data_IF_985447294516
#
_entry.id   IF_985447294516
#
_cell.length_a   1.000
_cell.length_b   1.000
_cell.length_c   1.000
_cell.angle_alpha   90.00
_cell.angle_beta   90.00
_cell.angle_gamma   90.00
#
_symmetry.space_group_name_H-M   'P 1'
#
loop_
_entity.id
_entity.type
_entity.pdbx_description
1 polymer ?
#
# COMPACT_ATOMS: atom_id res chain seq x y z
N UNK A 1 -2.76 13.75 23.03
CA UNK A 1 -3.19 12.57 22.43
C UNK A 1 -3.76 13.20 20.86
N UNK A 2 -3.14 12.64 19.64
CA UNK A 2 -3.70 13.04 18.41
C UNK A 2 -5.13 13.46 18.04
N UNK A 3 -5.74 14.97 17.74
CA UNK A 3 -6.58 14.67 17.36
C UNK A 3 -6.65 14.56 15.54
N UNK A 4 -5.54 14.42 15.12
CA UNK A 4 -5.16 14.02 13.50
C UNK A 4 -6.35 13.39 13.20
N UNK A 5 -7.45 13.76 11.59
CA UNK A 5 -8.36 13.71 11.64
C UNK A 5 -7.78 13.04 9.83
N UNK A 6 -8.57 12.02 9.49
CA UNK A 6 -7.48 11.69 7.91
C UNK A 6 -8.32 12.80 7.04
N UNK A 7 -7.74 13.30 5.96
CA UNK A 7 -8.44 14.40 5.02
C UNK A 7 -8.89 13.56 3.89
N UNK A 8 -10.25 13.21 4.33
CA UNK A 8 -11.07 12.60 2.97
C UNK A 8 -11.55 13.51 1.71
N UNK A 9 -11.01 14.00 0.91
CA UNK A 9 -11.52 14.94 -0.14
C UNK A 9 -11.61 13.84 -1.58
N UNK A 10 -13.02 14.25 -1.40
CA UNK A 10 -13.86 14.37 -3.05
C UNK A 10 -12.54 14.05 -4.32
N UNK A 11 -12.21 13.07 -4.84
CA UNK A 11 -11.31 13.09 -6.23
C UNK A 11 -9.68 14.18 -5.85
N UNK A 12 -9.47 13.65 -4.53
CA UNK A 12 -7.80 14.06 -4.02
C UNK A 12 -6.98 13.28 -4.45
N UNK A 13 -5.97 13.63 -4.08
CA UNK A 13 -4.74 13.06 -4.91
C UNK A 13 -3.56 13.10 -3.51
N UNK A 14 -3.56 11.60 -3.16
CA UNK A 14 -3.02 11.42 -2.21
C UNK A 14 -1.57 10.40 -2.10
N UNK A 15 -0.76 10.68 -1.53
CA UNK A 15 0.79 9.90 -1.03
C UNK A 15 0.83 8.82 -0.32
N UNK A 16 0.90 8.23 -0.24
CA UNK A 16 0.24 6.90 0.63
C UNK A 16 1.87 5.70 0.61
N UNK A 17 2.09 5.50 2.12
CA UNK A 17 3.08 4.44 2.12
C UNK A 17 2.27 3.49 3.49
N UNK A 18 2.22 2.44 2.91
CA UNK A 18 2.45 1.27 3.50
C UNK A 18 2.98 0.66 4.07
N UNK A 19 3.52 -0.15 5.26
CA UNK A 19 4.57 -0.67 5.82
C UNK A 19 4.04 -2.22 6.07
N UNK A 20 4.97 -3.14 6.04
CA UNK A 20 4.96 -4.99 6.20
C UNK A 20 4.98 -4.61 7.58
N UNK A 21 4.29 -5.97 8.18
CA UNK A 21 4.44 -6.15 9.59
C UNK A 21 5.68 -6.74 10.16
N UNK A 22 6.52 -5.70 10.94
CA UNK A 22 7.51 -6.34 11.62
C UNK A 22 8.65 -5.68 10.03
N UNK A 23 8.81 -5.42 9.33
CA UNK A 23 9.23 -4.83 8.41
C UNK A 23 9.86 -5.74 7.38
N UNK A 24 9.17 -6.79 7.27
CA UNK A 24 9.39 -8.33 6.88
C UNK A 24 9.92 -7.66 5.36
N UNK A 25 10.48 -8.42 4.72
CA UNK A 25 11.48 -8.46 4.19
C UNK A 25 10.31 -9.17 2.58
N UNK A 26 9.33 -8.96 1.93
CA UNK A 26 9.01 -9.80 1.28
C UNK A 26 8.05 -8.89 -0.34
N UNK A 27 7.64 -7.69 0.00
CA UNK A 27 7.49 -6.96 -1.04
C UNK A 27 7.92 -6.89 -2.53
N UNK A 28 9.17 -6.81 -2.33
CA UNK A 28 10.15 -6.94 -3.61
C UNK A 28 9.98 -8.27 -4.02
N UNK A 29 10.03 -9.24 -3.25
CA UNK A 29 9.94 -11.19 -4.03
C UNK A 29 9.19 -11.13 -5.24
N UNK A 30 9.02 -12.14 -6.22
CA UNK A 30 8.18 -12.49 -7.30
C UNK A 30 6.83 -12.53 -6.85
N UNK A 31 6.83 -12.78 -5.98
CA UNK A 31 5.23 -13.13 -5.35
C UNK A 31 5.01 -12.01 -4.49
N UNK A 32 5.67 -11.62 -3.97
CA UNK A 32 4.77 -9.87 -3.30
C UNK A 32 4.83 -9.35 -4.43
N UNK A 33 5.50 -9.26 -5.58
CA UNK A 33 5.57 -8.16 -6.46
C UNK A 33 4.11 -8.88 -7.61
N UNK A 34 3.56 -9.61 -7.43
CA UNK A 34 2.62 -10.32 -7.99
C UNK A 34 1.44 -10.43 -7.23
N UNK A 35 1.10 -10.39 -6.09
CA UNK A 35 0.52 -10.35 -5.04
C UNK A 35 0.06 -8.85 -5.20
N UNK A 36 0.60 -7.84 -4.89
CA UNK A 36 0.37 -6.30 -4.76
C UNK A 36 -0.40 -6.20 -6.44
N UNK A 37 0.55 -6.30 -7.29
CA UNK A 37 -0.58 -5.92 -8.55
C UNK A 37 -1.47 -6.65 -8.43
N UNK A 38 -2.10 -7.81 -8.59
CA UNK A 38 -3.33 -8.81 -8.94
C UNK A 38 -4.17 -7.99 -7.63
N UNK A 39 -3.95 -7.31 -6.52
CA UNK A 39 -4.80 -6.80 -5.77
C UNK A 39 -5.07 -5.49 -6.38
N UNK A 40 -3.85 -4.73 -6.93
CA UNK A 40 -4.29 -3.03 -7.47
C UNK A 40 -5.51 -3.53 -8.64
N UNK A 41 -5.31 -4.45 -9.24
CA UNK A 41 -6.39 -4.39 -10.79
C UNK A 41 -7.39 -4.87 -10.08
N UNK A 42 -7.71 -6.00 -9.18
CA UNK A 42 -9.16 -6.68 -8.14
C UNK A 42 -9.87 -5.61 -7.77
N UNK A 43 -8.72 -4.57 -7.11
CA UNK A 43 -9.65 -3.68 -5.77
C UNK A 43 -9.90 -2.33 -7.04
N UNK A 44 -9.17 -2.00 -7.96
CA UNK A 44 -9.40 -1.26 -9.28
C UNK A 44 -10.80 -1.38 -10.07
N UNK A 45 -11.02 -2.79 -9.96
CA UNK A 45 -12.12 -3.26 -10.97
C UNK A 45 -13.62 -2.74 -10.26
N UNK A 46 -13.59 -2.66 -9.27
CA UNK A 46 -14.23 -2.29 -7.82
C UNK A 46 -14.88 -1.21 -7.93
N UNK A 47 -13.55 -0.54 -7.16
CA UNK A 47 -13.27 0.72 -6.84
C UNK A 47 -12.71 1.30 -7.27
N UNK A 48 -12.77 2.10 -8.58
CA UNK A 48 -11.95 2.73 -9.83
C UNK A 48 -10.86 3.94 -9.08
N UNK A 49 -9.72 3.65 -9.33
CA UNK A 49 -8.92 5.15 -9.03
C UNK A 49 -7.50 4.96 -9.82
N UNK A 50 -6.93 6.09 -9.70
CA UNK A 50 -5.90 6.36 -10.92
C UNK A 50 -4.38 5.91 -10.13
N UNK A 51 -3.42 5.15 -10.45
CA UNK A 51 -2.45 5.10 -10.19
C UNK A 51 -1.30 6.18 -10.10
N UNK A 52 -0.84 6.95 -9.81
CA UNK A 52 -0.14 7.89 -10.76
C UNK A 52 1.33 7.92 -10.91
N UNK A 53 1.69 6.92 -9.30
CA UNK A 53 3.16 6.55 -9.19
C UNK A 53 2.92 5.63 -7.93
N UNK A 54 4.21 4.57 -8.27
CA UNK A 54 4.29 3.41 -7.31
C UNK A 54 5.67 3.20 -7.14
N UNK A 55 5.99 2.72 -6.17
CA UNK A 55 7.17 2.64 -6.03
C UNK A 55 7.40 1.12 -4.60
N UNK A 56 7.95 0.20 -5.28
CA UNK A 56 8.17 -0.83 -3.83
C UNK A 56 9.47 -1.43 -3.52
N UNK A 57 9.27 -1.51 -2.26
CA UNK A 57 10.98 -1.32 -1.39
C UNK A 57 10.41 -2.76 -0.84
N UNK A 58 11.77 -3.13 -0.22
CA UNK A 58 11.48 -4.71 0.67
C UNK A 58 10.58 -4.80 1.60
N UNK A 59 10.02 -3.65 2.36
CA UNK A 59 9.43 -3.71 3.35
C UNK A 59 8.59 -2.38 3.64
N UNK A 60 8.30 -2.05 2.21
CA UNK A 60 7.06 -1.21 2.55
C UNK A 60 6.71 -0.72 1.09
N UNK A 61 5.58 0.26 0.49
CA UNK A 61 6.08 0.71 -0.89
C UNK A 61 4.41 2.01 -0.51
N UNK A 62 5.43 3.02 -1.27
CA UNK A 62 4.68 4.48 -1.58
C UNK A 62 4.24 4.57 -2.97
N UNK A 63 3.06 5.40 -2.85
CA UNK A 63 2.23 5.28 -3.82
C UNK A 63 1.61 6.71 -3.96
N UNK A 64 1.25 7.01 -5.03
CA UNK A 64 0.13 8.30 -5.71
C UNK A 64 -0.92 7.93 -6.16
N UNK A 65 -2.18 7.89 -5.44
CA UNK A 65 -3.62 8.08 -5.56
C UNK A 65 -4.06 9.19 -5.91
N UNK A 66 -4.84 9.19 -7.67
CA UNK A 66 -6.30 10.06 -7.88
C UNK A 66 -7.25 9.09 -7.90
N UNK A 67 -8.00 9.87 -6.52
CA UNK A 67 -9.72 9.04 -6.73
C UNK A 67 -10.95 9.79 -7.57
N UNK A 68 -11.85 9.26 -7.88
CA UNK A 68 -13.03 9.61 -8.66
C UNK A 68 -13.52 10.61 -8.01
N UNK A 69 -13.72 11.96 -9.12
CA UNK A 69 -14.44 13.19 -8.73
C UNK A 69 -15.54 13.17 -7.29
N UNK A 70 -15.90 12.14 -7.32
CA UNK A 70 -17.45 11.83 -6.51
C UNK A 70 -17.01 10.84 -4.77
N UNK A 71 -15.42 10.62 -5.01
CA UNK A 71 -14.82 9.74 -4.41
C UNK A 71 -13.96 10.18 -3.26
N UNK A 72 -13.73 9.57 -1.67
CA UNK A 72 -12.74 10.22 -1.25
C UNK A 72 -12.26 8.66 -0.28
N UNK A 73 -12.59 7.95 -0.80
CA UNK A 73 -12.52 6.67 0.04
C UNK A 73 -11.53 6.03 0.17
N UNK A 74 -10.10 6.46 -0.07
CA UNK A 74 -8.34 5.86 -0.17
C UNK A 74 -8.79 4.74 0.75
N UNK A 75 -9.28 4.71 2.43
CA UNK A 75 -8.79 3.61 3.18
C UNK A 75 -9.78 2.45 3.03
N UNK A 76 -10.60 2.77 2.44
CA UNK A 76 -11.29 1.44 2.16
C UNK A 76 -10.70 0.35 0.97
N UNK A 77 -10.20 1.19 0.06
CA UNK A 77 -9.49 0.69 -0.90
C UNK A 77 -8.14 -0.13 -0.52
N UNK A 78 -7.26 0.85 0.23
CA UNK A 78 -6.11 0.23 1.07
C UNK A 78 -6.47 -0.94 1.48
N UNK A 79 -7.16 -0.89 2.56
CA UNK A 79 -8.02 -2.08 3.38
C UNK A 79 -8.29 -3.05 2.47
N UNK A 80 -8.63 -2.93 1.56
CA UNK A 80 -9.25 -4.36 0.63
C UNK A 80 -8.14 -4.80 -0.47
N UNK A 81 -6.86 -3.56 -0.52
CA UNK A 81 -5.89 -4.24 -1.03
C UNK A 81 -4.88 -5.18 -0.13
N UNK A 82 -4.94 -5.04 0.74
CA UNK A 82 -4.10 -5.58 1.85
C UNK A 82 -4.63 -6.96 2.42
N UNK A 83 -6.39 -6.82 2.44
CA UNK A 83 -7.03 -7.92 2.50
C UNK A 83 -7.01 -9.06 1.52
N UNK A 84 -6.91 -8.84 0.16
CA UNK A 84 -6.19 -9.32 -0.96
C UNK A 84 -5.14 -9.84 -1.07
N UNK A 85 -4.57 -9.22 -0.54
CA UNK A 85 -2.64 -10.10 -0.63
C UNK A 85 -3.05 -11.04 0.49
N UNK A 86 -2.67 -11.21 1.22
CA UNK A 86 -3.12 -11.69 2.74
C UNK A 86 -3.86 -12.84 2.67
N UNK A 87 -5.19 -12.60 1.58
CA UNK A 87 -6.19 -14.10 1.69
C UNK A 87 -5.59 -14.83 0.32
N UNK A 88 -5.29 -14.37 -0.71
CA UNK A 88 -4.41 -15.13 -1.76
C UNK A 88 -3.61 -15.70 -1.96
N UNK A 89 -2.59 -14.92 -1.27
CA UNK A 89 -1.24 -15.25 -0.85
C UNK A 89 -0.09 -15.08 0.42
N UNK A 90 -1.14 -14.95 1.32
CA UNK A 90 -0.67 -15.08 2.52
C UNK A 90 -0.22 -16.19 3.09
N UNK A 91 -0.27 -17.57 2.65
CA UNK A 91 0.22 -18.35 3.29
C UNK A 91 1.54 -18.68 2.20
N UNK A 92 1.96 -18.44 0.75
CA UNK A 92 2.70 -18.54 0.18
C UNK A 92 4.07 -17.50 0.70
N UNK A 93 3.09 -16.50 1.24
CA UNK A 93 4.63 -15.30 1.69
C UNK A 93 4.87 -15.84 3.11
N UNK A 94 3.77 -16.10 4.02
CA UNK A 94 4.50 -16.64 5.14
C UNK A 94 5.42 -17.79 5.31
N UNK A 95 5.41 -18.53 4.12
CA UNK A 95 6.17 -19.92 3.92
C UNK A 95 7.11 -19.17 3.74
N UNK A 96 7.49 -18.71 2.58
CA UNK A 96 8.78 -17.58 2.01
C UNK A 96 9.70 -17.40 3.48
N UNK A 97 8.77 -16.73 4.11
CA UNK A 97 9.26 -15.83 5.32
C UNK A 97 9.85 -16.46 6.62
N UNK A 98 9.48 -18.13 6.42
CA UNK A 98 9.77 -19.28 7.24
C UNK A 98 9.02 -19.30 8.66
N UNK A 99 7.86 -18.30 8.18
CA UNK A 99 6.45 -18.03 10.01
C UNK A 99 6.37 -19.57 9.96
N UNK A 100 6.23 -19.90 11.55
CA UNK A 100 5.39 -21.03 11.68
C UNK A 100 3.83 -21.47 11.41
N UNK A 101 3.74 -22.39 10.79
CA UNK A 101 2.27 -23.09 10.53
C UNK A 101 1.21 -22.22 11.93
N UNK A 102 1.54 -22.32 12.85
CA UNK A 102 0.66 -22.09 14.01
C UNK A 102 0.25 -20.26 13.60
N UNK A 103 1.24 -20.02 13.38
CA UNK A 103 0.78 -18.21 13.24
C UNK A 103 -0.02 -18.34 12.03
N UNK A 104 0.19 -18.97 10.69
CA UNK A 104 -0.32 -18.91 9.76
C UNK A 104 -1.63 -18.92 10.05
N UNK A 105 -1.87 -20.32 10.88
CA UNK A 105 -3.21 -20.52 11.14
C UNK A 105 -4.51 -19.76 12.06
N UNK A 106 -3.14 -19.15 13.14
CA UNK A 106 -4.15 -17.77 13.65
C UNK A 106 -4.67 -16.85 12.45
N UNK A 107 -4.59 -16.97 11.68
CA UNK A 107 -4.88 -15.24 10.56
C UNK A 107 -4.64 -14.04 10.92
N UNK A 108 -3.92 -13.96 12.18
CA UNK A 108 -3.84 -12.70 12.45
C UNK A 108 -2.86 -11.88 11.20
N UNK A 109 -3.31 -10.45 10.72
CA UNK A 109 -2.83 -9.95 9.91
C UNK A 109 -0.96 -10.08 9.82
N UNK A 110 -0.36 -10.80 9.63
CA UNK A 110 1.31 -10.94 9.55
C UNK A 110 1.89 -10.40 8.69
N UNK A 111 1.60 -10.42 7.68
CA UNK A 111 1.75 -9.53 6.52
C UNK A 111 2.26 -7.90 6.42
N UNK A 112 0.92 -7.21 6.93
CA UNK A 112 0.85 -5.66 7.55
C UNK A 112 0.60 -5.13 8.60
N UNK A 113 1.58 -3.92 8.64
CA UNK A 113 0.88 -3.07 9.51
C UNK A 113 -0.23 -2.31 9.39
N UNK A 114 -1.30 -2.49 10.27
CA UNK A 114 -2.03 -2.14 10.74
C UNK A 114 -2.98 -0.37 9.71
N UNK A 115 -1.86 0.35 10.20
CA UNK A 115 -1.96 1.27 9.71
C UNK A 115 -1.27 1.75 8.36
N UNK A 116 -1.49 2.94 7.32
CA UNK A 116 -0.76 3.55 6.88
C UNK A 116 -0.81 4.48 6.99
N UNK A 117 -0.05 5.62 6.63
CA UNK A 117 0.01 6.76 6.43
C UNK A 117 0.12 7.85 5.05
N UNK A 118 -0.94 8.88 4.96
CA UNK A 118 -1.00 9.25 3.78
C UNK A 118 -1.01 11.07 3.85
N UNK A 119 -0.85 11.71 2.75
CA UNK A 119 -0.62 12.84 2.76
C UNK A 119 -1.14 13.50 1.17
N UNK A 120 -2.80 14.21 1.95
CA UNK A 120 -3.14 15.21 0.79
C UNK A 120 -2.41 15.80 0.18
N UNK A 121 -2.30 15.98 -1.49
CA UNK A 121 -1.33 15.94 -1.90
C UNK A 121 -2.61 18.07 -2.69
N UNK A 122 -1.77 19.15 -2.36
CA UNK A 122 -2.49 20.46 -1.88
C UNK A 122 -2.36 21.01 -3.71
N UNK A 123 -1.10 20.85 -4.04
CA UNK A 123 -1.39 21.90 -5.36
C UNK A 123 0.08 21.00 -6.28
N UNK A 124 0.61 21.43 -7.76
CA UNK A 124 0.95 20.63 -8.37
C UNK A 124 3.04 20.83 -8.13
N UNK A 125 3.05 21.55 -7.07
CA UNK A 125 4.83 21.40 -6.65
C UNK A 125 4.74 20.44 -5.58
N UNK A 126 3.82 20.28 -4.99
CA UNK A 126 3.40 19.28 -3.57
C UNK A 126 3.42 17.88 -4.33
N UNK A 127 2.83 17.79 -5.98
CA UNK A 127 2.61 16.57 -6.05
C UNK A 127 3.96 15.95 -7.07
N UNK A 128 4.63 17.52 -7.58
CA UNK A 128 6.13 16.99 -8.46
C UNK A 128 6.97 16.34 -7.21
N UNK A 129 7.28 17.10 -6.04
CA UNK A 129 7.88 16.73 -4.91
C UNK A 129 7.49 14.92 -4.53
N UNK A 130 6.63 14.71 -4.14
CA UNK A 130 6.10 13.65 -4.02
C UNK A 130 6.75 12.40 -5.22
N UNK A 131 6.29 12.87 -6.62
CA UNK A 131 7.22 11.95 -7.57
C UNK A 131 8.48 11.81 -7.87
N UNK A 132 8.81 12.74 -7.39
CA UNK A 132 10.53 13.03 -7.29
C UNK A 132 11.05 12.31 -6.16
N UNK A 133 10.72 12.11 -4.57
CA UNK A 133 10.38 11.35 -3.55
C UNK A 133 10.53 9.63 -4.03
N UNK A 134 9.52 9.54 -5.16
CA UNK A 134 9.64 8.33 -5.14
C UNK A 134 10.35 7.83 -5.73
N UNK A 135 10.61 8.67 -7.39
CA UNK A 135 12.12 8.35 -7.83
C UNK A 135 13.41 8.26 -7.70
N UNK A 136 13.47 9.29 -6.28
CA UNK A 136 15.03 8.95 -6.26
C UNK A 136 14.88 7.98 -4.43
N UNK A 137 13.61 7.01 -4.34
CA UNK A 137 13.82 6.43 -3.14
C UNK A 137 14.59 4.78 -3.49
N UNK A 138 14.33 4.36 -4.32
CA UNK A 138 14.61 3.49 -5.15
C UNK A 138 16.27 3.52 -5.20
N UNK A 139 16.83 4.23 -5.45
CA UNK A 139 18.39 5.09 -5.50
C UNK A 139 19.08 5.02 -3.78
N UNK A 140 18.48 5.67 -3.81
CA UNK A 140 18.59 6.05 -1.65
C UNK A 140 18.60 4.88 -0.92
N UNK A 141 17.80 3.75 -1.38
CA UNK A 141 18.07 2.33 -0.25
C UNK A 141 18.60 1.35 -0.99
N UNK A 142 19.21 1.11 -2.47
CA UNK A 142 20.16 0.68 -3.15
C UNK A 142 19.21 -0.77 -3.92
#
# INVERSE_FOLDING_TARGET
MSNYRRPYINGGTYFITQVTYQRQHWLCSEIGRVALREALQHVRQQYPFEIEEIVLLPDHFHTLWTLPSDDSNFSLRMRLIKRYVTKYYGTKLEVDLGISESRIARKEGNLWQRRFWEHLIRDETDFANHCDYIHYNPVRHG
#
